data_IF_041739843936
#
_entry.id   IF_041739843936
#
_cell.length_a   1.000
_cell.length_b   1.000
_cell.length_c   1.000
_cell.angle_alpha   90.00
_cell.angle_beta   90.00
_cell.angle_gamma   90.00
#
_symmetry.space_group_name_H-M   'P 1'
#
loop_
_entity.id
_entity.type
_entity.pdbx_description
1 polymer ?
#
# COMPACT_ATOMS: atom_id res chain seq x y z
N UNK A 1 -17.73 21.13 -8.23
CA UNK A 1 -18.53 20.95 -8.21
C UNK A 1 -17.79 19.55 -8.35
N UNK A 2 -18.12 18.76 -6.86
CA UNK A 2 -17.12 17.39 -6.82
C UNK A 2 -18.00 16.26 -7.00
N UNK A 3 -17.83 15.71 -8.19
CA UNK A 3 -18.31 14.22 -8.41
C UNK A 3 -18.64 13.61 -7.74
N UNK A 4 -20.01 13.05 -7.26
CA UNK A 4 -20.01 11.74 -6.27
C UNK A 4 -18.86 10.73 -6.08
N UNK A 5 -18.52 10.57 -5.10
CA UNK A 5 -17.97 9.13 -4.89
C UNK A 5 -18.03 7.95 -5.18
N UNK A 6 -18.02 7.30 -6.20
CA UNK A 6 -18.64 6.20 -6.37
C UNK A 6 -18.83 5.07 -5.37
N UNK A 7 -20.47 4.78 -5.30
CA UNK A 7 -20.50 4.00 -4.07
C UNK A 7 -20.08 3.03 -3.74
N UNK A 8 -19.56 2.37 -2.88
CA UNK A 8 -18.90 0.78 -2.54
C UNK A 8 -19.54 -0.06 -3.42
N UNK A 9 -20.64 -0.09 -3.17
CA UNK A 9 -22.00 -1.22 -3.91
C UNK A 9 -21.93 -0.98 -5.77
N UNK A 10 -21.44 0.08 -6.29
CA UNK A 10 -21.09 0.23 -7.52
C UNK A 10 -19.60 -0.29 -7.81
N UNK A 11 -18.73 -0.11 -6.97
CA UNK A 11 -17.36 -0.53 -6.95
C UNK A 11 -17.26 -2.18 -6.81
N UNK A 12 -18.44 -2.93 -5.95
CA UNK A 12 -18.76 -4.53 -5.68
C UNK A 12 -18.98 -4.93 -6.96
N UNK A 13 -20.18 -4.28 -7.90
CA UNK A 13 -20.77 -4.78 -9.11
C UNK A 13 -20.05 -4.50 -9.96
N UNK A 14 -18.88 -3.79 -10.32
CA UNK A 14 -18.18 -4.25 -11.44
C UNK A 14 -17.08 -5.06 -11.08
N UNK A 15 -16.94 -5.39 -9.75
CA UNK A 15 -15.96 -6.48 -9.62
C UNK A 15 -16.35 -7.90 -9.87
N UNK A 16 -17.83 -8.03 -10.02
CA UNK A 16 -18.60 -9.18 -10.33
C UNK A 16 -18.49 -9.37 -11.98
N UNK A 17 -18.25 -8.58 -12.69
CA UNK A 17 -18.66 -8.41 -14.10
C UNK A 17 -18.13 -9.14 -14.94
N UNK A 18 -16.84 -10.05 -14.50
CA UNK A 18 -15.86 -11.03 -15.23
C UNK A 18 -17.19 -12.16 -15.95
N UNK A 19 -16.91 -12.62 -17.05
CA UNK A 19 -17.18 -13.68 -17.55
C UNK A 19 -16.73 -14.57 -17.21
N UNK A 20 -16.93 -15.67 -16.72
CA UNK A 20 -16.43 -16.95 -16.04
C UNK A 20 -16.61 -17.66 -17.43
N UNK A 21 -16.96 -17.69 -18.10
CA UNK A 21 -17.18 -18.71 -19.35
C UNK A 21 -16.57 -18.11 -20.94
N UNK A 22 -15.65 -17.08 -20.14
CA UNK A 22 -14.74 -16.86 -21.31
C UNK A 22 -13.24 -17.51 -21.72
N UNK A 23 -12.83 -17.04 -22.60
CA UNK A 23 -11.76 -18.14 -23.24
C UNK A 23 -10.23 -17.66 -22.18
N UNK A 24 -10.09 -18.74 -22.19
CA UNK A 24 -8.88 -19.16 -21.47
C UNK A 24 -7.91 -17.79 -21.22
N UNK A 25 -7.28 -17.28 -22.08
CA UNK A 25 -6.84 -16.22 -22.62
C UNK A 25 -7.24 -14.92 -21.73
N UNK A 26 -8.60 -14.85 -21.56
CA UNK A 26 -9.12 -13.42 -21.49
C UNK A 26 -9.51 -13.89 -19.69
N UNK A 27 -9.32 -15.21 -19.36
CA UNK A 27 -9.58 -15.46 -17.83
C UNK A 27 -8.24 -15.11 -17.09
N UNK A 28 -6.94 -15.71 -17.87
CA UNK A 28 -5.62 -14.57 -17.30
C UNK A 28 -5.70 -13.31 -17.25
N UNK A 29 -6.27 -12.80 -18.24
CA UNK A 29 -6.45 -11.23 -18.30
C UNK A 29 -7.08 -10.86 -17.01
N UNK A 30 -8.19 -11.63 -16.97
CA UNK A 30 -8.84 -10.95 -15.70
C UNK A 30 -8.33 -11.16 -14.42
N UNK A 31 -7.74 -12.37 -14.46
CA UNK A 31 -6.79 -12.33 -12.66
C UNK A 31 -5.64 -11.57 -12.75
N UNK A 32 -5.25 -11.05 -14.10
CA UNK A 32 -4.08 -9.99 -13.83
C UNK A 32 -4.63 -8.20 -13.30
N UNK A 33 -5.49 -8.18 -14.43
CA UNK A 33 -6.23 -7.09 -13.34
C UNK A 33 -6.43 -6.57 -12.45
N UNK A 34 -7.27 -7.93 -11.83
CA UNK A 34 -7.58 -7.82 -10.53
C UNK A 34 -6.57 -8.02 -9.88
N UNK A 35 -5.13 -8.47 -9.67
CA UNK A 35 -4.04 -8.50 -8.99
C UNK A 35 -3.30 -6.90 -9.09
N UNK A 36 -3.13 -6.15 -10.05
CA UNK A 36 -3.12 -4.85 -10.12
C UNK A 36 -4.43 -3.80 -9.43
N UNK A 37 -5.38 -4.61 -9.50
CA UNK A 37 -6.28 -4.12 -8.63
C UNK A 37 -5.67 -3.95 -7.17
N UNK A 38 -5.44 -5.01 -6.89
CA UNK A 38 -5.48 -5.11 -5.60
C UNK A 38 -4.12 -4.82 -4.91
N UNK A 39 -3.31 -4.79 -5.97
CA UNK A 39 -1.90 -3.61 -5.72
C UNK A 39 -2.35 -2.39 -5.46
N UNK A 40 -3.30 -1.22 -6.06
CA UNK A 40 -3.60 -0.59 -6.40
C UNK A 40 -4.44 0.04 -5.06
N UNK A 41 -4.90 -0.73 -4.31
CA UNK A 41 -6.17 -0.59 -3.28
C UNK A 41 -4.87 -0.81 -2.03
N UNK A 42 -3.85 -1.65 -2.02
CA UNK A 42 -2.99 -1.79 -1.24
C UNK A 42 -1.84 -0.52 -0.98
N UNK A 43 -1.74 0.04 -1.71
CA UNK A 43 -0.79 1.23 -1.80
C UNK A 43 -1.76 2.56 -1.21
N UNK A 44 -3.06 2.29 -1.60
CA UNK A 44 -4.15 3.41 -0.89
C UNK A 44 -4.20 3.31 0.48
N UNK A 45 -4.24 1.85 1.12
CA UNK A 45 -4.02 1.51 2.25
C UNK A 45 -2.94 1.96 2.79
N UNK A 46 -2.06 2.13 2.36
CA UNK A 46 -0.39 2.44 2.83
C UNK A 46 -0.63 4.24 3.09
N UNK A 47 -1.02 5.02 2.01
CA UNK A 47 -0.90 6.29 2.11
C UNK A 47 -2.52 6.21 3.00
N UNK A 48 -3.31 5.74 3.10
CA UNK A 48 -4.52 6.06 4.38
C UNK A 48 -4.01 5.77 5.67
N UNK A 49 -3.25 4.40 6.26
CA UNK A 49 -2.47 4.45 7.27
C UNK A 49 -1.26 5.02 7.59
N UNK A 50 -0.32 5.77 6.70
CA UNK A 50 0.42 6.99 7.03
C UNK A 50 0.02 8.28 7.45
N UNK A 51 -1.49 8.50 6.87
CA UNK A 51 -2.06 9.85 7.02
C UNK A 51 -2.27 9.43 8.38
N UNK A 52 -2.92 8.41 8.56
CA UNK A 52 -3.65 8.49 9.96
C UNK A 52 -2.76 8.54 11.20
N UNK A 53 -1.07 7.72 11.00
CA UNK A 53 -0.30 7.82 12.06
C UNK A 53 0.05 8.97 11.91
N UNK A 54 0.35 9.88 10.86
CA UNK A 54 0.92 11.06 11.02
C UNK A 54 -0.11 12.72 11.72
N UNK A 55 -1.30 12.32 11.51
CA UNK A 55 -2.86 13.08 12.24
C UNK A 55 -2.73 12.99 13.95
N UNK A 56 -2.65 11.50 14.00
CA UNK A 56 -2.66 10.68 15.53
C UNK A 56 -1.55 11.81 16.33
N UNK A 57 -0.32 11.97 15.48
CA UNK A 57 1.19 12.01 16.56
C UNK A 57 1.03 13.54 16.36
N UNK A 58 0.46 14.10 15.43
CA UNK A 58 0.12 15.82 15.11
C UNK A 58 -1.22 16.16 16.64
N UNK A 59 -1.87 15.70 16.42
CA UNK A 59 -3.07 15.80 17.53
C UNK A 59 -2.54 15.45 18.80
N UNK A 60 -1.71 14.51 19.06
CA UNK A 60 -1.21 14.07 20.68
C UNK A 60 0.02 15.56 21.00
N UNK A 61 0.92 15.31 20.02
CA UNK A 61 1.74 16.44 20.00
C UNK A 61 1.10 18.25 20.99
N UNK A 62 0.01 18.23 19.90
CA UNK A 62 -0.75 19.60 20.40
C UNK A 62 -1.49 19.27 21.64
N UNK A 63 -1.75 18.12 22.34
CA UNK A 63 -2.35 17.72 23.86
C UNK A 63 -0.81 18.10 24.49
N UNK A 64 0.30 18.16 24.14
CA UNK A 64 1.37 17.59 25.01
C UNK A 64 2.26 16.55 25.23
N UNK A 65 1.23 15.37 24.55
CA UNK A 65 2.10 13.25 24.63
C UNK A 65 3.16 13.84 24.41
N UNK A 66 3.99 13.20 25.22
CA UNK A 66 5.17 12.79 24.98
C UNK A 66 5.63 12.26 23.68
N UNK A 67 6.92 12.44 23.05
CA UNK A 67 7.21 12.03 21.57
C UNK A 67 7.22 10.08 21.64
N UNK A 68 8.01 9.78 22.70
CA UNK A 68 8.14 8.06 22.63
C UNK A 68 6.46 7.60 22.66
N UNK A 69 5.97 8.18 22.98
CA UNK A 69 4.18 7.80 23.76
C UNK A 69 3.16 8.00 22.30
N UNK A 70 3.25 9.14 21.70
CA UNK A 70 2.65 9.27 20.30
C UNK A 70 2.36 8.45 19.47
N UNK A 71 0.99 7.96 18.65
CA UNK A 71 1.04 7.27 17.63
C UNK A 71 0.64 5.52 18.15
N UNK A 72 0.55 5.01 19.69
CA UNK A 72 0.52 4.05 20.19
C UNK A 72 -1.03 3.84 20.14
N UNK A 73 -1.39 2.68 19.46
CA UNK A 73 -2.79 2.20 19.29
C UNK A 73 -2.93 2.24 17.67
N UNK A 74 -2.32 3.11 16.90
CA UNK A 74 -2.88 3.16 15.46
C UNK A 74 -2.44 1.68 14.67
N UNK A 75 -1.34 1.36 14.91
CA UNK A 75 -1.27 0.10 14.79
C UNK A 75 -2.19 -1.44 14.78
N UNK A 76 -2.63 -1.42 16.36
CA UNK A 76 -4.05 -2.14 16.14
C UNK A 76 -4.91 -1.53 15.69
N UNK A 77 -5.52 -0.58 15.03
CA UNK A 77 -6.57 -0.10 14.81
C UNK A 77 -6.37 -0.08 12.91
N UNK A 78 -5.20 -0.07 12.24
CA UNK A 78 -4.55 -0.49 11.29
C UNK A 78 -5.18 -1.77 11.10
N UNK A 79 -4.76 -2.74 11.85
CA UNK A 79 -4.80 -3.91 11.65
C UNK A 79 -6.39 -4.56 11.77
N UNK A 80 -7.08 -3.92 12.84
CA UNK A 80 -8.53 -3.56 12.52
C UNK A 80 -9.39 -4.03 11.30
N UNK A 81 -9.00 -1.92 11.07
CA UNK A 81 -9.35 -2.18 9.43
C UNK A 81 -9.35 -2.76 8.53
N UNK A 82 -8.29 -3.36 8.33
CA UNK A 82 -7.87 -4.69 7.53
C UNK A 82 -8.21 -6.11 7.63
N UNK A 83 -8.62 -5.50 8.56
CA UNK A 83 -9.50 -7.14 9.42
C UNK A 83 -8.43 -8.35 9.37
N UNK A 84 -7.08 -7.69 9.95
CA UNK A 84 -6.31 -8.29 10.19
C UNK A 84 -5.37 -8.62 11.89
N UNK A 85 -5.12 -9.62 12.24
CA UNK A 85 -4.56 -9.86 13.57
C UNK A 85 -3.75 -8.46 14.28
N UNK A 86 -3.63 -8.03 15.14
CA UNK A 86 -3.21 -7.11 15.88
C UNK A 86 -1.33 -7.45 15.89
N UNK A 87 -1.23 -8.47 15.84
CA UNK A 87 0.53 -8.57 15.40
C UNK A 87 0.78 -8.37 14.35
N UNK A 88 -0.01 -8.00 12.92
CA UNK A 88 0.42 -7.93 11.68
C UNK A 88 0.19 -6.41 11.55
N UNK A 89 -0.26 -5.41 12.93
CA UNK A 89 -0.52 -4.35 12.23
C UNK A 89 0.60 -3.24 12.37
N UNK A 90 1.42 -3.76 13.13
CA UNK A 90 2.80 -3.12 13.21
C UNK A 90 3.63 -2.79 11.88
N UNK A 91 3.41 -4.39 10.69
CA UNK A 91 3.88 -4.63 9.58
C UNK A 91 3.14 -3.83 8.96
N UNK A 92 2.08 -3.44 9.12
CA UNK A 92 1.22 -2.73 7.88
C UNK A 92 1.63 -1.36 7.84
N UNK A 93 1.74 -0.79 9.30
CA UNK A 93 1.72 0.62 9.71
C UNK A 93 3.30 0.47 9.28
N UNK A 94 4.49 -0.28 9.78
CA UNK A 94 5.69 0.14 8.87
C UNK A 94 5.91 -0.07 7.59
N UNK A 95 5.62 -0.94 6.83
CA UNK A 95 4.97 -0.99 5.69
C UNK A 95 4.47 0.63 5.35
N UNK A 96 3.78 0.95 5.91
CA UNK A 96 3.22 2.54 5.13
C UNK A 96 3.59 3.08 5.03
N UNK A 97 4.54 3.49 6.37
CA UNK A 97 5.28 4.90 6.77
C UNK A 97 6.69 4.61 5.63
N UNK A 98 7.60 3.49 5.83
CA UNK A 98 8.43 3.31 4.38
C UNK A 98 7.81 3.54 3.05
N UNK A 99 6.81 3.17 3.08
CA UNK A 99 6.65 3.11 0.77
C UNK A 99 6.23 4.73 0.89
N UNK A 100 5.36 5.52 2.51
CA UNK A 100 5.32 6.78 1.62
C UNK A 100 6.18 7.50 2.15
N UNK A 101 7.33 7.76 3.04
CA UNK A 101 8.34 8.59 3.12
C UNK A 101 9.48 8.07 2.94
N UNK A 102 10.16 6.91 2.57
CA UNK A 102 11.22 6.49 1.96
C UNK A 102 11.49 6.15 0.69
N UNK A 103 10.65 5.26 0.53
CA UNK A 103 10.19 4.38 -1.03
C UNK A 103 9.14 5.07 -1.89
N UNK A 104 8.97 6.46 -2.74
CA UNK A 104 8.32 6.84 -3.45
C UNK A 104 7.60 6.10 -4.57
N UNK A 105 9.23 5.62 -4.85
CA UNK A 105 9.02 4.71 -6.71
C UNK A 105 8.65 3.48 -6.30
N UNK A 106 8.98 2.61 -5.37
CA UNK A 106 8.03 1.43 -5.06
C UNK A 106 6.81 1.56 -4.47
N UNK A 107 6.32 2.66 -3.72
CA UNK A 107 5.19 3.21 -3.91
C UNK A 107 4.49 3.46 -4.88
N UNK A 108 4.67 4.29 -6.17
CA UNK A 108 3.91 4.30 -7.62
C UNK A 108 3.76 3.26 -8.65
N UNK A 109 5.27 2.13 -8.21
CA UNK A 109 4.99 0.85 -8.63
C UNK A 109 4.23 -0.16 -8.52
N UNK A 110 3.60 0.44 -6.95
CA UNK A 110 2.15 -0.61 -6.64
C UNK A 110 1.08 -0.19 -6.69
N UNK A 111 1.10 1.33 -7.17
CA UNK A 111 -0.26 2.58 -7.46
C UNK A 111 -0.58 1.94 -8.79
N UNK A 112 0.41 1.52 -9.81
CA UNK A 112 -0.01 1.34 -11.17
C UNK A 112 -0.30 0.21 -11.43
N UNK A 113 -0.23 -0.85 -10.20
CA UNK A 113 -0.24 -2.35 -10.73
C UNK A 113 1.07 -2.91 -11.23
N UNK A 114 1.81 -2.50 -10.83
CA UNK A 114 3.26 -2.61 -11.74
C UNK A 114 3.99 -3.61 -10.42
N UNK A 115 3.35 -3.52 -9.42
CA UNK A 115 4.33 -4.18 -8.30
C UNK A 115 3.49 -4.77 -7.56
N UNK A 116 3.56 -5.85 -6.88
CA UNK A 116 2.43 -6.53 -5.85
C UNK A 116 2.45 -5.70 -4.30
N UNK A 117 1.97 -5.96 -3.35
CA UNK A 117 1.90 -5.80 -2.49
C UNK A 117 3.19 -6.85 -1.21
N UNK A 118 3.21 -7.75 -2.03
CA UNK A 118 3.88 -9.16 -1.43
C UNK A 118 5.61 -8.69 -1.94
N UNK A 119 6.00 -8.39 -3.09
CA UNK A 119 7.35 -7.54 -3.72
C UNK A 119 7.26 -6.36 -2.86
N UNK A 120 6.61 -5.48 -2.73
CA UNK A 120 6.82 -4.28 -2.01
C UNK A 120 7.06 -4.26 -0.51
N UNK A 121 6.44 -5.18 -0.03
CA UNK A 121 7.14 -5.74 1.44
C UNK A 121 8.62 -6.29 1.02
N UNK A 122 8.54 -7.06 0.53
CA UNK A 122 10.12 -7.88 0.08
C UNK A 122 10.96 -6.68 0.18
N UNK A 123 10.81 -5.68 -0.66
CA UNK A 123 11.46 -5.02 -1.07
C UNK A 123 12.27 -3.92 -0.01
N UNK A 124 10.67 -3.48 0.71
CA UNK A 124 10.66 -2.56 2.04
C UNK A 124 11.73 -3.09 3.32
N UNK A 125 11.70 -4.78 3.71
CA UNK A 125 12.10 -5.53 4.20
C UNK A 125 13.29 -5.63 4.16
N UNK A 126 14.02 -6.04 3.20
CA UNK A 126 15.31 -6.46 2.52
C UNK A 126 16.46 -5.10 2.73
N UNK A 127 15.63 -3.95 2.50
CA UNK A 127 16.37 -2.36 2.25
C UNK A 127 16.43 -1.86 4.05
N UNK A 128 15.68 -2.23 4.84
CA UNK A 128 15.36 -2.28 6.26
C UNK A 128 17.02 -1.62 7.23
N UNK A 129 17.88 -2.23 6.82
CA UNK A 129 19.11 -1.67 7.27
C UNK A 129 20.14 -0.94 6.48
N UNK A 130 19.18 -0.31 5.30
CA UNK A 130 20.19 0.75 4.64
C UNK A 130 20.09 1.93 5.70
N UNK A 131 20.68 3.00 5.62
CA UNK A 131 20.08 4.36 6.07
C UNK A 131 19.25 4.69 4.87
N UNK A 132 18.45 5.93 5.42
CA UNK A 132 17.50 6.45 4.66
C UNK A 132 17.90 6.80 2.93
N UNK A 133 19.16 7.54 2.57
CA UNK A 133 19.29 8.08 1.98
C UNK A 133 20.20 6.66 0.70
N UNK A 134 20.59 6.01 1.11
CA UNK A 134 20.89 4.31 0.54
C UNK A 134 19.81 3.86 0.04
N UNK A 135 18.41 3.95 0.47
CA UNK A 135 17.32 3.14 0.38
C UNK A 135 16.43 3.89 -0.34
N UNK A 136 16.83 5.35 -0.21
CA UNK A 136 15.77 6.33 -1.39
C UNK A 136 16.47 5.81 -3.08
N UNK A 137 18.00 5.72 -2.49
CA UNK A 137 18.69 5.65 -4.12
C UNK A 137 18.54 4.17 -5.02
N UNK A 138 18.19 3.03 -3.40
CA UNK A 138 17.75 1.80 -3.76
C UNK A 138 16.19 1.67 -4.73
N UNK A 139 15.38 2.72 -3.94
CA UNK A 139 13.99 3.03 -4.59
C UNK A 139 13.90 2.88 -6.04
N UNK A 140 15.07 4.30 -5.86
CA UNK A 140 14.78 5.11 -7.60
C UNK A 140 15.87 3.99 -8.77
N UNK A 141 16.66 3.06 -7.87
CA UNK A 141 17.35 2.22 -9.15
C UNK A 141 16.28 1.03 -9.38
N UNK A 142 15.56 0.79 -7.97
CA UNK A 142 14.37 -0.89 -8.50
C UNK A 142 13.49 -0.50 -8.75
N UNK A 143 12.77 0.82 -8.87
CA UNK A 143 11.33 1.06 -9.16
C UNK A 143 11.26 2.40 -9.89
N UNK A 144 11.86 2.83 -10.22
CA UNK A 144 11.56 4.48 -10.95
C UNK A 144 11.64 4.05 -12.74
N UNK A 145 11.97 2.72 -12.92
CA UNK A 145 11.11 2.37 -14.43
C UNK A 145 10.52 1.29 -14.27
N UNK A 146 8.78 1.74 -14.37
CA UNK A 146 8.10 0.51 -14.42
C UNK A 146 8.47 -0.70 -15.05
N UNK A 147 8.10 -0.36 -16.47
CA UNK A 147 8.41 -1.18 -17.59
C UNK A 147 9.72 -2.46 -17.60
N UNK A 148 10.39 -2.22 -16.66
CA UNK A 148 11.63 -3.62 -16.30
C UNK A 148 11.29 -4.53 -15.10
N UNK A 149 9.69 -3.82 -14.15
CA UNK A 149 8.60 -4.51 -13.68
C UNK A 149 8.32 -5.48 -14.42
N UNK A 150 8.16 -5.18 -15.74
CA UNK A 150 6.86 -6.16 -16.23
C UNK A 150 7.91 -7.38 -16.99
N UNK A 151 7.57 -8.90 -16.45
CA UNK A 151 7.94 -9.96 -16.39
C UNK A 151 8.64 -10.21 -15.35
N UNK A 152 8.99 -9.79 -14.27
CA UNK A 152 9.58 -10.52 -12.76
C UNK A 152 8.54 -11.11 -12.14
N UNK A 153 8.14 -11.98 -13.13
CA UNK A 153 7.02 -12.74 -12.48
C UNK A 153 7.14 -14.03 -11.24
#
# INVERSE_FOLDING_TARGET
MSEPEPSIEYMFEELFMFDLDAEESALVEAISTLERLKAAAAARQARLAAALDAARRSAEAAAGVPAARRGRGVAAEVALARRDSPARGGRHLGLANALVHEMPHTLAALELGALSEWRATIVARESACLDVEDRRRLDTELCSDTSRLDGLG
#
